data_IF_715287715210
#
_entry.id   IF_715287715210
#
_cell.length_a   1.000
_cell.length_b   1.000
_cell.length_c   1.000
_cell.angle_alpha   90.00
_cell.angle_beta   90.00
_cell.angle_gamma   90.00
#
_symmetry.space_group_name_H-M   'P 1'
#
loop_
_entity.id
_entity.type
_entity.pdbx_description
1 polymer ?
#
# COMPACT_ATOMS: atom_id res chain seq x y z
N UNK A 1 -24.58 13.79 -9.37
CA UNK A 1 -23.77 12.80 -10.18
C UNK A 1 -22.32 12.59 -9.07
N UNK A 2 -22.12 13.79 -8.93
CA UNK A 2 -20.41 13.89 -8.09
C UNK A 2 -20.39 12.81 -6.52
N UNK A 3 -21.99 12.66 -5.90
CA UNK A 3 -21.85 11.76 -4.91
C UNK A 3 -21.85 10.54 -5.24
N UNK A 4 -21.69 9.87 -6.49
CA UNK A 4 -21.51 8.75 -6.87
C UNK A 4 -19.80 8.19 -7.14
N UNK A 5 -19.08 9.14 -7.68
CA UNK A 5 -17.94 9.30 -7.81
C UNK A 5 -17.67 9.36 -6.83
N UNK A 6 -17.30 10.35 -5.62
CA UNK A 6 -17.20 10.55 -4.53
C UNK A 6 -17.32 8.68 -3.63
N UNK A 7 -18.50 8.15 -3.54
CA UNK A 7 -18.61 7.19 -3.08
C UNK A 7 -18.00 5.58 -3.61
N UNK A 8 -17.80 6.28 -5.24
CA UNK A 8 -16.82 4.70 -5.55
C UNK A 8 -15.61 4.60 -5.18
N UNK A 9 -14.98 6.08 -5.05
CA UNK A 9 -13.53 6.23 -4.78
C UNK A 9 -13.14 5.91 -3.31
N UNK A 10 -14.35 6.55 -2.23
CA UNK A 10 -14.27 5.82 -1.19
C UNK A 10 -14.12 4.49 -0.75
N UNK A 11 -15.26 3.56 -1.58
CA UNK A 11 -15.28 2.19 -1.15
C UNK A 11 -13.91 1.15 -2.12
N UNK A 12 -13.19 2.16 -3.12
CA UNK A 12 -12.47 1.31 -3.74
C UNK A 12 -10.87 2.01 -3.04
N UNK A 13 -10.90 3.04 -2.07
CA UNK A 13 -10.13 2.91 -1.24
C UNK A 13 -9.86 2.04 0.07
N UNK A 14 -11.10 1.93 0.35
CA UNK A 14 -11.29 1.08 1.54
C UNK A 14 -11.00 -0.66 1.30
N UNK A 15 -11.25 -1.08 -0.13
CA UNK A 15 -11.57 -1.95 -0.56
C UNK A 15 -9.53 -2.58 -1.15
N UNK A 16 -9.56 -1.84 -1.64
CA UNK A 16 -8.22 -2.21 -2.46
C UNK A 16 -6.90 -1.69 -1.35
N UNK A 17 -6.81 -0.68 -0.46
CA UNK A 17 -5.73 -0.37 0.51
C UNK A 17 -5.70 -0.88 1.68
N UNK A 18 -6.88 -1.24 2.04
CA UNK A 18 -7.00 -2.05 3.40
C UNK A 18 -6.40 -3.14 3.31
N UNK A 19 -6.64 -4.42 2.36
CA UNK A 19 -5.90 -5.50 1.97
C UNK A 19 -4.88 -5.32 2.03
N UNK A 20 -4.04 -4.82 1.28
CA UNK A 20 -2.09 -4.17 1.45
C UNK A 20 -1.85 -3.81 2.75
N UNK A 21 -2.46 -2.93 2.80
CA UNK A 21 -1.96 -2.33 4.60
C UNK A 21 -2.01 -3.27 5.66
N UNK A 22 -2.80 -4.42 5.80
CA UNK A 22 -2.60 -5.91 6.59
C UNK A 22 -1.50 -6.57 6.20
N UNK A 23 -1.60 -7.04 5.12
CA UNK A 23 -0.91 -7.82 4.06
C UNK A 23 0.70 -7.47 4.36
N UNK A 24 0.58 -6.71 3.74
CA UNK A 24 2.31 -6.09 3.64
C UNK A 24 2.94 -5.86 5.09
N UNK A 25 2.09 -5.41 6.08
CA UNK A 25 2.61 -5.61 7.67
C UNK A 25 2.87 -6.78 7.93
N UNK A 26 2.15 -7.87 7.73
CA UNK A 26 1.69 -9.12 8.69
C UNK A 26 3.48 -10.03 7.58
N UNK A 27 3.71 -9.14 6.51
CA UNK A 27 4.87 -10.03 5.63
C UNK A 27 6.30 -10.34 6.41
N UNK A 28 6.78 -9.43 7.58
CA UNK A 28 7.91 -9.22 7.84
C UNK A 28 7.85 -10.12 8.65
N UNK A 29 6.80 -10.26 9.12
CA UNK A 29 6.89 -11.88 11.02
C UNK A 29 6.87 -12.97 9.73
N UNK A 30 5.61 -13.05 8.53
CA UNK A 30 5.33 -14.66 8.34
C UNK A 30 6.90 -15.11 7.70
N UNK A 31 7.70 -13.98 6.76
CA UNK A 31 9.00 -14.07 6.49
C UNK A 31 9.98 -14.63 6.92
N UNK A 32 10.09 -14.56 8.26
CA UNK A 32 10.85 -14.50 8.61
C UNK A 32 10.50 -16.05 9.66
N UNK A 33 9.40 -15.97 9.96
CA UNK A 33 9.03 -17.96 10.36
C UNK A 33 9.53 -18.64 9.24
N UNK A 34 8.84 -18.45 8.01
CA UNK A 34 9.19 -19.38 7.19
C UNK A 34 10.90 -19.55 6.40
N UNK A 35 11.72 -18.68 6.99
CA UNK A 35 12.82 -18.41 6.84
C UNK A 35 13.63 -19.48 7.76
N UNK A 36 12.91 -19.33 9.15
CA UNK A 36 13.94 -20.32 10.00
C UNK A 36 13.43 -21.76 9.85
N UNK A 37 12.37 -22.01 9.14
CA UNK A 37 11.77 -23.34 9.31
C UNK A 37 10.85 -23.38 8.09
N UNK A 38 11.75 -24.03 6.79
CA UNK A 38 11.06 -24.25 5.38
C UNK A 38 10.33 -25.03 5.30
N UNK A 39 9.61 -25.99 6.28
CA UNK A 39 9.26 -27.11 5.65
C UNK A 39 7.55 -27.05 6.60
N UNK A 40 7.60 -25.38 7.34
CA UNK A 40 6.95 -25.06 8.14
C UNK A 40 5.20 -24.60 7.11
N UNK A 41 4.05 -24.52 7.70
CA UNK A 41 2.96 -23.73 7.09
C UNK A 41 3.16 -21.97 6.97
N UNK A 42 4.27 -21.62 7.37
CA UNK A 42 4.60 -19.94 7.42
C UNK A 42 5.29 -19.57 5.83
N UNK A 43 5.60 -20.70 5.12
CA UNK A 43 5.70 -20.17 3.65
C UNK A 43 4.40 -19.92 2.68
N UNK A 44 3.81 -20.93 2.98
CA UNK A 44 2.32 -21.10 2.42
C UNK A 44 1.72 -19.62 2.99
N UNK A 45 1.71 -19.29 3.93
CA UNK A 45 1.11 -18.00 4.57
C UNK A 45 1.94 -16.51 3.80
N UNK A 46 3.06 -16.81 3.90
CA UNK A 46 4.36 -15.72 3.44
C UNK A 46 3.69 -15.44 1.66
N UNK A 47 3.52 -16.56 1.35
CA UNK A 47 2.91 -16.28 -0.46
C UNK A 47 1.49 -16.02 -0.54
N UNK A 48 0.65 -16.50 0.04
CA UNK A 48 -0.32 -15.85 0.50
C UNK A 48 -0.40 -14.38 0.84
N UNK A 49 0.27 -13.78 1.27
CA UNK A 49 0.32 -12.26 1.68
C UNK A 49 0.75 -11.62 0.58
N UNK A 50 2.13 -12.25 -0.19
CA UNK A 50 2.51 -11.84 -1.22
C UNK A 50 1.49 -11.47 -1.89
N UNK A 51 0.80 -12.66 -2.37
CA UNK A 51 0.00 -12.44 -3.95
C UNK A 51 -1.23 -11.52 -2.92
N UNK A 52 -1.77 -11.27 -2.17
CA UNK A 52 -2.51 -10.06 -1.98
C UNK A 52 -1.82 -8.52 -1.96
N UNK A 53 -0.92 -8.61 -0.81
CA UNK A 53 0.18 -7.12 -1.99
C UNK A 53 0.23 -6.89 -3.48
N UNK A 54 0.54 -8.11 -4.16
CA UNK A 54 0.48 -7.75 -5.58
C UNK A 54 -0.94 -7.53 -6.29
N UNK A 55 -1.57 -8.27 -5.80
CA UNK A 55 -2.94 -8.33 -6.42
C UNK A 55 -3.88 -7.02 -6.27
N UNK A 56 -3.50 -6.43 -5.01
CA UNK A 56 -4.72 -5.43 -4.39
C UNK A 56 -3.49 -4.01 -4.44
N UNK A 57 -2.23 -4.45 -4.89
CA UNK A 57 -1.30 -3.47 -5.46
C UNK A 57 -2.07 -2.29 -7.02
N UNK A 58 -2.47 -3.46 -7.63
CA UNK A 58 -2.89 -3.54 -8.98
C UNK A 58 -4.38 -2.83 -9.15
N UNK A 59 -5.21 -3.19 -8.37
CA UNK A 59 -6.44 -2.92 -8.17
C UNK A 59 -6.11 -1.32 -7.47
N UNK A 60 -5.67 -1.48 -6.95
CA UNK A 60 -5.28 0.12 -6.10
C UNK A 60 -5.07 1.11 -6.70
N UNK A 61 -4.78 1.19 -8.12
CA UNK A 61 -4.71 2.09 -9.29
C UNK A 61 -6.25 2.67 -9.22
N UNK A 62 -7.27 1.68 -9.54
CA UNK A 62 -8.80 2.72 -9.55
C UNK A 62 -8.92 3.93 -8.17
N UNK A 63 -8.43 3.61 -7.16
CA UNK A 63 -8.28 4.73 -6.09
C UNK A 63 -8.19 6.22 -6.83
N UNK A 64 -6.59 6.39 -7.38
CA UNK A 64 -6.03 7.46 -7.48
C UNK A 64 -7.05 7.73 -9.05
N UNK A 65 -7.76 6.96 -10.13
CA UNK A 65 -8.23 7.36 -11.21
C UNK A 65 -9.74 7.98 -10.45
N UNK A 66 -10.33 7.55 -10.07
CA UNK A 66 -11.70 7.94 -9.25
C UNK A 66 -11.53 9.20 -8.54
N UNK A 67 -10.21 9.29 -7.46
CA UNK A 67 -9.73 10.30 -6.75
C UNK A 67 -9.68 11.88 -8.20
N UNK A 68 -8.91 11.56 -8.96
CA UNK A 68 -8.52 12.47 -10.25
C UNK A 68 -10.38 12.94 -10.48
N UNK A 69 -11.05 11.98 -11.27
CA UNK A 69 -11.91 12.17 -11.87
C UNK A 69 -12.96 13.19 -11.04
N UNK A 70 -13.35 12.12 -9.27
CA UNK A 70 -14.37 13.19 -8.80
C UNK A 70 -13.26 14.58 -8.19
N UNK A 71 -12.08 14.86 -8.54
CA UNK A 71 -11.51 16.12 -7.97
C UNK A 71 -12.11 17.06 -9.53
N UNK A 72 -11.75 16.35 -10.78
CA UNK A 72 -12.39 17.14 -11.64
C UNK A 72 -14.36 17.40 -11.50
N UNK A 73 -14.49 16.68 -11.04
CA UNK A 73 -15.91 16.54 -11.40
C UNK A 73 -16.88 17.71 -10.14
N UNK A 74 -15.99 18.26 -9.31
CA UNK A 74 -15.72 18.60 -8.51
C UNK A 74 -15.67 20.48 -8.53
N UNK A 75 -14.26 20.57 -9.27
CA UNK A 75 -13.91 21.68 -9.69
C UNK A 75 -12.57 21.80 -8.58
N UNK A 76 -12.25 21.16 -7.81
CA UNK A 76 -11.24 21.11 -6.95
C UNK A 76 -9.99 21.49 -7.20
N UNK A 77 -9.55 20.33 -8.11
CA UNK A 77 -8.14 19.86 -8.67
C UNK A 77 -7.14 20.94 -8.10
N UNK A 78 -7.12 22.32 -8.15
CA UNK A 78 -5.89 23.27 -7.84
C UNK A 78 -5.90 23.78 -6.29
N UNK A 79 -7.14 22.77 -5.46
CA UNK A 79 -7.00 23.20 -4.13
C UNK A 79 -5.75 22.30 -3.53
N UNK A 80 -5.19 23.05 -2.29
CA UNK A 80 -3.44 23.15 -2.27
C UNK A 80 -3.69 21.07 -0.77
N UNK A 81 -5.09 21.05 -0.37
CA UNK A 81 -4.95 19.63 0.05
C UNK A 81 -5.67 18.74 -0.88
N UNK A 82 -6.31 18.57 -2.18
CA UNK A 82 -5.71 17.83 -3.44
C UNK A 82 -4.39 17.68 -3.87
N UNK A 83 -3.77 18.53 -4.15
CA UNK A 83 -2.48 18.89 -4.52
C UNK A 83 -1.55 17.83 -4.16
N UNK A 84 -1.67 17.92 -2.54
CA UNK A 84 -0.65 17.28 -1.43
C UNK A 84 -1.41 15.60 -1.04
N UNK A 85 -2.77 15.84 -1.68
CA UNK A 85 -2.57 14.27 -1.27
C UNK A 85 -2.50 13.48 -2.40
N UNK A 86 -2.55 13.77 -3.68
CA UNK A 86 -2.15 13.73 -5.37
C UNK A 86 -0.46 13.46 -4.64
N UNK A 87 0.30 14.13 -4.17
CA UNK A 87 1.64 13.97 -4.33
C UNK A 87 2.25 12.70 -3.32
N UNK A 88 1.54 12.95 -2.28
CA UNK A 88 1.48 11.57 -1.06
C UNK A 88 1.26 10.57 -1.34
N UNK A 89 0.11 10.64 -2.58
CA UNK A 89 -0.26 9.42 -3.34
C UNK A 89 1.20 9.02 -3.96
N UNK A 90 1.55 9.50 -4.71
CA UNK A 90 2.24 9.08 -5.64
C UNK A 90 3.50 8.38 -5.03
N UNK A 91 4.08 9.22 -3.47
CA UNK A 91 5.25 8.71 -3.11
C UNK A 91 4.92 7.52 -2.54
N UNK A 92 3.34 6.75 -2.19
CA UNK A 92 2.92 5.72 -1.15
C UNK A 92 3.16 4.99 -2.29
N UNK A 93 2.91 5.24 -3.71
CA UNK A 93 2.88 4.18 -4.80
C UNK A 93 4.18 4.22 -5.05
N UNK A 94 4.86 4.86 -5.38
CA UNK A 94 6.66 4.58 -5.51
C UNK A 94 7.29 3.75 -4.32
N UNK A 95 6.80 4.38 -3.31
CA UNK A 95 7.46 3.00 -2.25
C UNK A 95 6.61 1.72 -2.18
N UNK A 96 5.26 1.56 -2.37
CA UNK A 96 5.03 -0.18 -2.91
C UNK A 96 5.12 -0.49 -3.95
N UNK A 97 5.92 -0.31 -4.83
CA UNK A 97 6.02 -0.60 -6.07
C UNK A 97 7.35 -1.16 -6.71
N UNK A 98 8.51 0.16 -6.16
CA UNK A 98 9.43 -0.05 -6.05
C UNK A 98 10.56 -0.11 -4.97
N UNK A 99 9.72 -0.71 -3.73
CA UNK A 99 10.81 -0.54 -2.30
C UNK A 99 9.82 -2.30 -1.84
N UNK A 100 8.54 -2.29 -1.42
CA UNK A 100 7.91 -3.18 -0.89
C UNK A 100 8.03 -3.93 -1.96
N UNK A 101 7.38 -4.58 -2.90
CA UNK A 101 7.17 -5.26 -3.88
C UNK A 101 8.62 -5.95 -4.06
N UNK A 102 9.52 -5.04 -4.58
CA UNK A 102 10.82 -6.01 -5.15
C UNK A 102 11.04 -6.64 -3.74
N UNK A 103 11.17 -6.11 -2.67
CA UNK A 103 12.06 -6.69 -1.27
C UNK A 103 10.92 -8.11 -1.28
N UNK A 104 9.65 -8.15 -1.13
CA UNK A 104 8.85 -9.26 -1.14
C UNK A 104 9.41 -10.52 -2.14
N UNK A 105 9.58 -9.96 -2.93
CA UNK A 105 9.76 -10.75 -3.76
C UNK A 105 11.23 -11.61 -4.22
N UNK A 106 11.94 -10.89 -3.83
CA UNK A 106 13.59 -11.36 -3.27
C UNK A 106 13.73 -12.05 -2.04
N UNK A 107 12.67 -11.95 -1.27
CA UNK A 107 12.33 -12.18 0.28
C UNK A 107 11.25 -14.08 -0.05
N UNK A 108 10.65 -13.82 -1.14
CA UNK A 108 9.89 -15.26 -1.62
C UNK A 108 11.22 -15.96 -2.32
N UNK A 109 12.11 -15.20 -3.08
CA UNK A 109 13.26 -16.13 -3.86
C UNK A 109 14.08 -16.89 -2.86
N UNK A 110 14.38 -16.43 -1.54
CA UNK A 110 15.50 -17.09 -1.26
C UNK A 110 14.53 -17.89 -0.03
N UNK A 111 13.46 -17.88 -0.10
CA UNK A 111 12.64 -19.16 0.83
C UNK A 111 12.42 -20.24 0.40
N UNK A 112 11.96 -19.95 -1.23
CA UNK A 112 12.24 -21.06 -2.08
C UNK A 112 13.73 -21.77 -2.12
N UNK A 113 14.81 -21.19 -1.56
CA UNK A 113 15.86 -21.74 -1.85
C UNK A 113 16.63 -21.41 -3.04
N UNK A 114 16.34 -21.29 -3.82
CA UNK A 114 16.68 -20.54 -4.87
C UNK A 114 17.73 -19.31 -4.94
N UNK A 115 18.29 -18.56 -3.61
CA UNK A 115 19.08 -18.46 -3.59
C UNK A 115 19.69 -18.10 -2.27
N UNK A 116 21.11 -17.79 -2.41
CA UNK A 116 22.55 -18.33 -1.12
C UNK A 116 22.36 -16.95 -0.31
N UNK A 117 21.46 -16.62 0.58
CA UNK A 117 21.67 -15.46 1.15
C UNK A 117 20.95 -15.11 2.51
N UNK A 118 20.58 -16.19 3.43
CA UNK A 118 20.37 -16.10 4.62
C UNK A 118 20.47 -14.78 5.84
N UNK A 119 21.63 -13.85 5.49
CA UNK A 119 21.86 -12.79 5.69
C UNK A 119 21.39 -11.42 5.09
N UNK A 120 21.41 -11.82 3.96
CA UNK A 120 20.52 -10.32 3.03
C UNK A 120 19.10 -10.35 3.19
N UNK A 121 18.21 -11.90 3.58
CA UNK A 121 17.34 -12.05 3.61
C UNK A 121 16.53 -11.19 5.10
N UNK A 122 17.60 -11.69 6.05
CA UNK A 122 17.18 -10.97 7.20
C UNK A 122 17.43 -9.12 7.03
N UNK A 123 18.50 -8.35 6.38
CA UNK A 123 18.44 -7.38 5.81
C UNK A 123 17.22 -6.52 5.55
N UNK A 124 17.12 -7.22 4.43
CA UNK A 124 15.67 -6.83 3.73
C UNK A 124 14.33 -6.93 4.22
N UNK A 125 14.17 -8.01 5.37
CA UNK A 125 13.29 -8.08 6.00
C UNK A 125 12.67 -6.52 6.89
N UNK A 126 13.85 -6.23 7.72
CA UNK A 126 13.97 -5.06 8.43
C UNK A 126 13.74 -4.01 7.13
N UNK A 127 14.14 -3.46 6.51
CA UNK A 127 13.48 -2.71 5.66
C UNK A 127 12.30 -2.59 5.20
N UNK A 128 11.64 -3.89 5.00
CA UNK A 128 10.16 -4.00 4.56
C UNK A 128 9.68 -3.51 5.77
N UNK A 129 10.17 -3.95 6.87
CA UNK A 129 8.84 -3.32 7.94
C UNK A 129 8.89 -1.51 7.90
N UNK A 130 10.05 -1.24 7.77
CA UNK A 130 10.28 0.26 7.90
C UNK A 130 9.48 0.83 6.58
N UNK A 131 9.75 0.53 5.28
CA UNK A 131 8.95 0.69 4.25
C UNK A 131 7.35 0.67 4.31
N UNK A 132 7.19 -0.50 4.53
CA UNK A 132 5.10 -0.56 4.88
C UNK A 132 4.81 0.51 5.89
N UNK A 133 5.88 0.67 7.13
CA UNK A 133 5.16 1.49 7.98
C UNK A 133 4.95 2.78 7.44
N UNK A 134 6.13 2.98 6.74
CA UNK A 134 5.71 4.93 5.55
C UNK A 134 4.52 4.72 5.09
N UNK A 135 4.40 3.49 4.54
CA UNK A 135 3.17 3.49 3.22
C UNK A 135 2.09 3.90 3.77
N UNK A 136 1.68 3.04 5.19
CA UNK A 136 0.76 3.09 5.90
C UNK A 136 0.45 4.17 6.99
N UNK A 137 1.24 4.94 6.88
CA UNK A 137 1.20 6.34 7.31
C UNK A 137 1.13 7.73 6.51
N UNK A 138 1.58 7.46 5.14
CA UNK A 138 1.22 8.31 3.98
C UNK A 138 -0.12 8.04 3.97
N UNK A 139 -0.89 6.51 3.35
CA UNK A 139 -1.97 6.18 3.25
C UNK A 139 -2.59 6.76 4.20
N UNK A 140 -2.56 6.46 5.48
CA UNK A 140 -3.38 7.15 6.95
C UNK A 140 -3.61 9.02 6.52
N UNK A 141 -2.33 9.91 6.51
CA UNK A 141 -2.59 11.02 6.27
C UNK A 141 -3.31 11.22 4.66
N UNK A 142 -2.56 10.67 3.66
CA UNK A 142 -3.45 10.79 2.78
C UNK A 142 -5.50 10.37 3.04
N UNK A 143 -5.89 9.96 3.82
CA UNK A 143 -7.27 9.79 4.45
C UNK A 143 -7.82 10.51 5.12
N UNK A 144 -6.73 11.06 6.30
CA UNK A 144 -7.20 12.30 6.82
C UNK A 144 -7.78 13.45 5.91
N UNK A 145 -6.75 13.90 5.60
CA UNK A 145 -6.74 15.25 3.99
C UNK A 145 -8.00 14.99 3.52
N UNK A 146 -8.36 13.68 2.90
CA UNK A 146 -9.59 13.74 2.06
C UNK A 146 -10.91 14.22 2.88
N UNK A 147 -10.64 13.93 4.21
CA UNK A 147 -11.97 13.89 5.30
C UNK A 147 -11.94 15.52 5.47
N UNK A 148 -10.95 15.79 6.36
CA UNK A 148 -10.82 17.11 6.92
C UNK A 148 -11.20 18.15 5.67
N UNK A 149 -10.59 18.01 4.86
CA UNK A 149 -10.38 18.92 3.33
C UNK A 149 -9.88 20.50 4.13
N UNK A 150 -8.51 20.64 4.44
CA UNK A 150 -8.36 21.56 4.91
C UNK A 150 -8.67 23.28 3.76
N UNK A 151 -9.09 23.91 4.31
CA UNK A 151 -9.60 25.25 3.01
C UNK A 151 -11.34 24.95 2.28
N UNK A 152 -11.66 23.68 2.56
CA UNK A 152 -13.07 24.14 2.21
C UNK A 152 -14.19 24.44 2.98
N UNK A 153 -14.59 25.20 2.07
CA UNK A 153 -15.82 26.43 2.81
C UNK A 153 -17.02 25.78 4.01
N UNK A 154 -16.64 24.19 3.78
CA UNK A 154 -17.82 23.35 4.39
C UNK A 154 -17.52 23.05 6.18
N UNK A 155 -16.32 23.32 6.07
CA UNK A 155 -15.55 23.00 7.87
C UNK A 155 -17.35 23.79 9.00
N UNK A 156 -17.95 22.92 9.19
CA UNK A 156 -18.33 23.33 10.33
C UNK A 156 -17.04 22.46 11.61
#
# INVERSE_FOLDING_TARGET
>A
MTGILLSLHVIAAILAIGPVAVAASMFPVASRAALADPDSASVATTGMLHRIVRVYATIGIVVPMLGIATAVNLGVLGDLWILTSIALTVVAAVILTAVVLPAQRLTMAAIEGTGSVVDVATRLTRRLGTATGIFNLLWLVVVVLMIFRPGSTTGV
#
